data_IF_943456924120
#
_entry.id   IF_943456924120
#
_cell.length_a   1.000
_cell.length_b   1.000
_cell.length_c   1.000
_cell.angle_alpha   90.00
_cell.angle_beta   90.00
_cell.angle_gamma   90.00
#
_symmetry.space_group_name_H-M   'P 1'
#
loop_
_entity.id
_entity.type
_entity.pdbx_description
1 polymer ?
#
# COMPACT_ATOMS: atom_id res chain seq x y z
N UNK A 1 18.13 -0.62 25.80
CA UNK A 1 17.23 -0.70 24.87
C UNK A 1 19.19 -0.61 23.86
N UNK A 2 18.38 -1.92 22.54
CA UNK A 2 19.54 -1.83 21.54
C UNK A 2 19.65 -0.76 20.55
N UNK A 3 20.56 0.09 20.64
CA UNK A 3 20.70 1.14 19.41
C UNK A 3 20.28 0.41 18.20
N UNK A 4 19.41 0.54 17.33
CA UNK A 4 19.33 0.24 16.15
C UNK A 4 20.34 0.80 15.13
N UNK A 5 21.13 -0.03 14.65
CA UNK A 5 22.15 0.31 13.40
C UNK A 5 21.65 1.32 12.22
N UNK A 6 22.08 1.94 11.66
CA UNK A 6 21.52 3.22 10.59
C UNK A 6 20.94 2.00 9.11
N UNK A 7 21.69 1.00 9.43
CA UNK A 7 22.00 0.06 9.06
C UNK A 7 20.78 -0.88 8.97
N UNK A 8 19.78 -1.13 9.88
CA UNK A 8 18.90 -1.89 10.38
C UNK A 8 17.52 -1.02 10.17
N UNK A 9 17.87 0.46 10.30
CA UNK A 9 16.72 1.27 9.98
C UNK A 9 16.51 1.27 8.19
N UNK A 10 17.52 1.09 7.61
CA UNK A 10 17.46 1.82 6.36
C UNK A 10 16.79 -0.04 5.68
N UNK A 11 16.80 -1.00 6.20
CA UNK A 11 16.23 -1.93 5.72
C UNK A 11 15.08 -2.57 6.31
N UNK A 12 14.71 -1.49 7.26
CA UNK A 12 13.60 -1.71 7.54
C UNK A 12 12.13 -0.98 6.83
N UNK A 13 13.04 0.11 6.30
CA UNK A 13 12.55 1.21 5.63
C UNK A 13 12.04 0.41 4.37
N UNK A 14 13.51 -0.17 3.97
CA UNK A 14 13.34 -0.80 2.04
C UNK A 14 12.24 -1.53 1.91
N UNK A 15 12.12 -2.56 3.22
CA UNK A 15 10.92 -3.60 3.27
C UNK A 15 9.49 -3.07 2.99
N UNK A 16 9.09 -1.66 3.83
CA UNK A 16 8.09 -0.79 4.23
C UNK A 16 7.86 -0.04 2.80
N UNK A 17 8.69 0.08 1.88
CA UNK A 17 8.84 0.54 0.16
C UNK A 17 8.61 -0.68 -0.24
N UNK A 18 8.78 -1.39 0.12
CA UNK A 18 8.65 -2.65 -1.53
C UNK A 18 6.90 -2.99 -1.22
N UNK A 19 6.43 -3.08 -0.10
CA UNK A 19 5.03 -3.34 0.80
C UNK A 19 4.38 -2.13 0.04
N UNK A 20 4.84 -1.06 0.05
CA UNK A 20 3.61 -0.06 -0.40
C UNK A 20 3.91 0.04 -2.14
N UNK A 21 4.38 -0.51 -2.57
CA UNK A 21 5.22 -0.75 -3.61
C UNK A 21 3.84 -1.39 -4.58
N UNK A 22 3.76 -2.90 -3.73
CA UNK A 22 3.11 -3.97 -4.15
C UNK A 22 1.06 -3.36 -3.93
N UNK A 23 1.11 -2.53 -2.89
CA UNK A 23 -0.52 -2.17 -2.53
C UNK A 23 -0.71 -1.25 -3.60
N UNK A 24 -0.09 -0.61 -4.52
CA UNK A 24 0.02 1.06 -5.08
C UNK A 24 -0.73 -0.30 -6.63
N UNK A 25 0.31 -1.39 -6.94
CA UNK A 25 0.06 -1.90 -7.56
C UNK A 25 -0.70 -2.51 -7.73
N UNK A 26 -1.85 -3.43 -6.60
CA UNK A 26 -2.90 -4.32 -6.58
C UNK A 26 -4.03 -2.96 -6.87
N UNK A 27 -3.80 -1.93 -5.61
CA UNK A 27 -5.30 -0.86 -5.79
C UNK A 27 -5.30 -0.18 -7.49
N UNK A 28 -4.15 -0.09 -8.37
CA UNK A 28 -4.46 0.67 -9.69
C UNK A 28 -4.84 -0.70 -10.66
N UNK A 29 -4.74 -2.26 -10.36
CA UNK A 29 -5.49 -3.29 -11.09
C UNK A 29 -6.63 -3.15 -10.82
N UNK A 30 -6.96 -3.12 -9.23
CA UNK A 30 -8.73 -3.16 -9.29
C UNK A 30 -9.13 -2.04 -9.48
N UNK A 31 -8.64 -0.90 -9.20
CA UNK A 31 -9.29 0.44 -10.21
C UNK A 31 -9.44 0.25 -11.68
N UNK A 32 -8.73 -0.60 -12.40
CA UNK A 32 -8.47 -0.69 -13.70
C UNK A 32 -9.95 -1.63 -13.78
N UNK A 33 -10.00 -2.40 -13.02
CA UNK A 33 -11.25 -3.76 -13.44
C UNK A 33 -12.59 -3.00 -12.74
N UNK A 34 -12.44 -2.14 -12.15
CA UNK A 34 -13.64 -1.34 -11.17
C UNK A 34 -14.36 -0.60 -12.62
N UNK A 35 -13.52 -0.07 -13.40
CA UNK A 35 -13.98 1.27 -14.19
C UNK A 35 -13.82 0.50 -15.53
N UNK A 36 -13.59 -1.14 -15.49
CA UNK A 36 -13.75 -1.43 -17.61
C UNK A 36 -15.08 -1.33 -17.81
N UNK A 37 -15.09 -0.70 -19.10
CA UNK A 37 -16.38 -1.10 -19.53
C UNK A 37 -16.71 -2.24 -20.04
N UNK A 38 -15.89 -3.33 -20.34
CA UNK A 38 -16.38 -4.64 -21.03
C UNK A 38 -16.58 -5.37 -19.59
N UNK A 39 -17.32 -5.22 -18.17
CA UNK A 39 -17.63 -5.37 -17.17
C UNK A 39 -18.85 -4.78 -17.01
N UNK A 40 -19.81 -5.83 -17.17
CA UNK A 40 -21.33 -5.36 -17.00
C UNK A 40 -22.08 -5.49 -15.65
N UNK A 41 -21.45 -6.34 -14.82
CA UNK A 41 -21.51 -6.81 -13.52
C UNK A 41 -21.20 -5.81 -12.25
N UNK A 42 -22.26 -5.04 -12.33
CA UNK A 42 -22.08 -4.05 -10.76
C UNK A 42 -21.31 -4.57 -9.81
N UNK A 43 -21.93 -5.77 -9.60
CA UNK A 43 -21.45 -6.09 -7.96
C UNK A 43 -19.73 -6.45 -8.29
N UNK A 44 -19.17 -6.93 -9.30
CA UNK A 44 -18.14 -7.03 -9.68
C UNK A 44 -17.06 -5.12 -9.89
N UNK A 45 -18.11 -4.77 -10.29
CA UNK A 45 -17.19 -3.08 -10.14
C UNK A 45 -17.41 -2.48 -8.75
N UNK A 46 -18.33 -2.99 -8.04
CA UNK A 46 -18.61 -2.27 -6.69
C UNK A 46 -17.93 -2.75 -5.74
N UNK A 47 -17.25 -4.21 -5.88
CA UNK A 47 -16.06 -4.99 -4.97
C UNK A 47 -14.88 -4.47 -5.25
N UNK A 48 -14.51 -4.39 -6.38
CA UNK A 48 -12.92 -4.06 -6.55
C UNK A 48 -13.07 -2.74 -6.51
N UNK A 49 -14.06 -1.95 -6.59
CA UNK A 49 -13.76 -0.34 -6.07
C UNK A 49 -13.10 -0.54 -4.87
N UNK A 50 -14.04 -0.98 -3.79
CA UNK A 50 -14.07 -1.00 -2.20
C UNK A 50 -12.42 -1.69 -2.22
N UNK A 51 -12.04 -2.63 -2.73
CA UNK A 51 -11.09 -3.21 -2.37
C UNK A 51 -9.57 -2.40 -2.88
N UNK A 52 -9.66 -1.69 -4.04
CA UNK A 52 -8.78 -0.39 -4.44
C UNK A 52 -8.62 0.72 -3.07
N UNK A 53 -9.87 1.25 -2.47
CA UNK A 53 -10.15 2.08 -1.56
C UNK A 53 -9.39 1.29 -0.36
N UNK A 54 -9.65 0.28 0.13
CA UNK A 54 -8.88 -0.48 1.11
C UNK A 54 -6.87 -0.54 0.97
N UNK A 55 -6.73 -0.61 -0.05
CA UNK A 55 -5.07 -0.22 -0.78
C UNK A 55 -4.76 0.69 -0.32
N UNK A 56 -5.78 1.57 -1.10
CA UNK A 56 -4.97 3.12 -0.67
C UNK A 56 -4.81 3.24 0.47
N UNK A 57 -6.10 2.92 1.60
CA UNK A 57 -5.48 3.05 3.20
C UNK A 57 -4.45 2.32 3.60
N UNK A 58 -4.05 0.91 2.90
CA UNK A 58 -2.62 0.97 3.20
C UNK A 58 -1.85 1.41 2.42
N UNK A 59 -1.28 1.99 1.48
CA UNK A 59 -0.35 2.79 1.04
C UNK A 59 -0.27 4.12 2.67
N UNK A 60 -1.73 4.86 2.91
CA UNK A 60 -1.20 5.67 3.88
C UNK A 60 -0.77 5.05 5.52
N UNK A 61 -1.21 4.32 5.45
CA UNK A 61 -0.34 3.52 7.07
C UNK A 61 0.57 3.03 7.00
N UNK A 62 1.15 2.38 5.69
CA UNK A 62 2.90 2.22 5.50
C UNK A 62 3.31 3.38 5.54
N UNK A 63 3.35 4.05 4.51
CA UNK A 63 3.98 5.83 4.36
C UNK A 63 3.76 6.27 5.90
N UNK A 64 2.78 6.35 6.91
CA UNK A 64 3.07 6.92 8.06
C UNK A 64 3.70 5.97 9.07
N UNK A 65 4.05 4.72 8.87
CA UNK A 65 5.01 4.03 9.03
C UNK A 65 6.35 4.29 8.83
N UNK A 66 6.75 4.04 8.17
CA UNK A 66 8.29 4.93 7.55
C UNK A 66 8.50 6.28 8.19
N UNK A 67 7.09 7.31 8.12
CA UNK A 67 7.79 8.38 8.91
C UNK A 67 8.06 8.35 10.40
N UNK A 68 7.30 7.15 11.07
CA UNK A 68 7.75 6.76 12.34
C UNK A 68 9.15 6.50 12.31
N UNK A 69 9.42 5.73 11.74
CA UNK A 69 10.78 4.66 11.50
C UNK A 69 12.02 5.84 11.62
N UNK A 70 11.54 6.87 9.96
CA UNK A 70 12.08 8.01 9.89
C UNK A 70 12.38 8.72 11.42
N UNK A 71 11.55 9.13 11.68
CA UNK A 71 11.48 9.78 12.92
C UNK A 71 11.60 9.70 14.37
N UNK A 72 11.95 8.24 15.00
CA UNK A 72 11.69 7.92 15.94
C UNK A 72 13.47 6.54 15.91
N UNK A 73 13.97 6.53 14.93
CA UNK A 73 15.49 5.73 15.35
C UNK A 73 16.81 6.51 14.43
#
# INVERSE_FOLDING_TARGET
MAKIKQHDKDKIIGEFETMKSFEASTRDLYIKISSDPGIENQRIKNTFGKIAEDEQRHIELVQKIINIVNDSL
#
